data_IF_975795805809
#
_entry.id   IF_975795805809
#
_cell.length_a   1.000
_cell.length_b   1.000
_cell.length_c   1.000
_cell.angle_alpha   90.00
_cell.angle_beta   90.00
_cell.angle_gamma   90.00
#
_symmetry.space_group_name_H-M   'P 1'
#
loop_
_entity.id
_entity.type
_entity.pdbx_description
1 polymer ?
#
# COMPACT_ATOMS: atom_id res chain seq x y z
N UNK A 1 57.05 1.62 20.80
CA UNK A 1 57.64 0.35 21.69
C UNK A 1 57.38 1.00 22.89
N UNK A 2 56.84 -0.41 23.58
CA UNK A 2 56.44 -0.37 25.48
C UNK A 2 57.26 -1.02 26.17
N UNK A 3 57.17 -0.61 27.27
CA UNK A 3 58.19 -1.16 28.63
C UNK A 3 57.25 -1.26 29.59
N UNK A 4 57.86 -2.50 30.36
CA UNK A 4 57.50 -2.76 31.69
C UNK A 4 58.24 -2.60 32.83
N UNK A 5 58.06 -2.08 33.92
CA UNK A 5 59.06 -1.87 34.66
C UNK A 5 58.89 -3.00 35.98
N UNK A 6 60.19 -3.47 36.67
CA UNK A 6 60.30 -4.54 37.91
C UNK A 6 59.89 -3.10 39.23
N UNK A 7 60.28 -3.39 40.21
CA UNK A 7 60.24 -2.63 41.03
C UNK A 7 61.58 -2.46 41.50
N UNK A 8 61.91 -1.49 41.83
CA UNK A 8 63.30 -1.09 42.59
C UNK A 8 63.63 -1.50 43.61
N UNK A 9 64.67 -1.79 43.45
CA UNK A 9 65.30 -2.22 44.71
C UNK A 9 66.20 -0.95 45.93
N UNK A 10 66.48 -1.19 46.88
CA UNK A 10 66.80 -0.29 48.14
C UNK A 10 67.89 0.13 47.12
N UNK A 11 68.96 0.01 46.73
CA UNK A 11 70.57 0.30 46.25
C UNK A 11 69.59 0.89 44.84
N UNK A 12 68.80 1.06 44.53
CA UNK A 12 68.23 1.87 42.95
C UNK A 12 68.61 1.08 41.59
N UNK A 13 69.05 -0.25 42.08
CA UNK A 13 68.78 -1.11 40.73
C UNK A 13 67.18 -1.50 40.14
N UNK A 14 67.44 -2.03 39.35
CA UNK A 14 65.59 -2.16 38.27
C UNK A 14 65.65 -2.62 36.77
N UNK A 15 64.99 -3.43 37.18
CA UNK A 15 64.59 -4.37 35.24
C UNK A 15 63.48 -3.78 34.69
N UNK A 16 64.10 -3.61 33.06
CA UNK A 16 63.14 -2.89 32.22
C UNK A 16 63.12 -4.23 31.33
N UNK A 17 61.45 -4.18 31.02
CA UNK A 17 61.11 -5.56 29.79
C UNK A 17 60.49 -4.32 29.00
N UNK A 18 61.23 -4.08 27.95
CA UNK A 18 60.92 -3.71 26.30
C UNK A 18 60.58 -4.52 26.14
N UNK A 19 58.82 -4.17 25.08
CA UNK A 19 58.36 -5.45 24.04
C UNK A 19 58.08 -4.03 22.64
N UNK A 20 57.57 -4.87 21.36
CA UNK A 20 56.82 -4.58 20.19
C UNK A 20 55.92 -5.53 19.87
N UNK A 21 54.94 -5.12 19.50
CA UNK A 21 54.07 -6.29 19.26
C UNK A 21 53.86 -6.39 17.52
N UNK A 22 53.96 -7.24 16.53
CA UNK A 22 53.92 -7.42 15.36
C UNK A 22 52.78 -8.79 15.02
N UNK A 23 51.36 -8.59 14.14
CA UNK A 23 50.19 -9.60 13.62
C UNK A 23 50.51 -9.99 12.90
N UNK A 24 50.31 -10.87 12.52
CA UNK A 24 49.71 -11.74 11.59
C UNK A 24 48.16 -12.16 11.50
N UNK A 25 47.90 -11.68 10.39
CA UNK A 25 45.90 -11.57 10.81
C UNK A 25 45.56 -13.15 10.14
N UNK A 26 46.30 -13.40 9.10
CA UNK A 26 46.23 -14.70 9.00
C UNK A 26 46.28 -15.83 9.46
N UNK A 27 46.97 -15.85 10.42
CA UNK A 27 47.63 -17.19 11.27
C UNK A 27 46.98 -16.38 12.44
N UNK A 28 46.70 -16.00 12.52
CA UNK A 28 45.82 -15.32 13.99
C UNK A 28 46.71 -15.46 15.54
N UNK A 29 47.70 -15.25 15.15
CA UNK A 29 48.81 -14.47 15.78
C UNK A 29 49.49 -12.98 15.97
N UNK A 30 49.74 -12.97 17.14
CA UNK A 30 51.25 -11.95 17.49
C UNK A 30 52.55 -12.10 17.66
N UNK A 31 53.16 -11.53 17.26
CA UNK A 31 54.73 -11.94 17.43
C UNK A 31 54.85 -10.78 18.42
N UNK A 32 56.08 -10.93 20.05
CA UNK A 32 56.59 -9.59 20.71
C UNK A 32 57.87 -9.76 20.41
N UNK A 33 58.54 -9.40 20.02
CA UNK A 33 60.36 -8.63 20.08
C UNK A 33 60.02 -8.46 21.40
N UNK A 34 60.67 -9.31 22.52
CA UNK A 34 61.34 -8.53 23.68
C UNK A 34 62.72 -8.13 23.97
N UNK A 35 63.15 -7.15 24.70
CA UNK A 35 64.54 -6.89 24.86
C UNK A 35 64.56 -6.33 26.98
N UNK A 36 65.43 -6.88 27.33
CA UNK A 36 65.60 -7.04 29.11
C UNK A 36 66.59 -5.97 29.34
N UNK A 37 66.57 -4.73 29.68
CA UNK A 37 67.49 -4.08 30.19
C UNK A 37 67.28 -3.90 31.70
N UNK A 38 68.64 -3.96 32.45
CA UNK A 38 68.99 -3.90 33.99
C UNK A 38 69.45 -2.50 33.91
N UNK A 39 68.82 -1.44 35.10
CA UNK A 39 69.28 -0.03 35.54
C UNK A 39 70.32 -0.53 36.96
N UNK A 40 71.64 -0.03 36.22
CA UNK A 40 72.87 0.34 37.44
C UNK A 40 72.38 1.63 38.50
N UNK A 41 71.61 1.12 39.79
CA UNK A 41 71.29 2.36 40.36
C UNK A 41 72.57 3.17 41.34
N UNK A 42 73.96 2.08 41.27
CA UNK A 42 74.91 2.78 42.68
C UNK A 42 76.05 3.88 41.44
N UNK A 43 76.47 3.36 39.97
CA UNK A 43 77.36 3.88 39.68
C UNK A 43 78.39 3.25 39.86
N UNK A 44 79.05 2.14 40.67
CA UNK A 44 80.00 1.31 41.20
C UNK A 44 80.69 0.33 40.37
N UNK A 45 81.46 0.29 40.09
CA UNK A 45 82.42 -0.88 39.10
C UNK A 45 81.97 -2.30 39.65
N UNK A 46 81.27 -3.01 38.88
CA UNK A 46 81.13 -4.43 39.45
C UNK A 46 81.29 -5.94 38.03
N UNK A 47 82.36 -6.32 38.44
CA UNK A 47 82.46 -7.88 37.75
C UNK A 47 82.01 -9.04 38.31
N UNK A 48 80.48 -8.62 37.60
CA UNK A 48 80.12 -10.07 38.00
C UNK A 48 80.82 -11.44 37.33
N UNK A 49 81.00 -12.60 37.92
CA UNK A 49 81.53 -14.00 37.47
C UNK A 49 80.20 -14.44 36.67
N UNK A 50 80.58 -14.90 35.46
CA UNK A 50 80.10 -16.14 34.25
C UNK A 50 78.83 -17.05 34.82
N UNK A 51 79.81 -17.71 35.91
CA UNK A 51 78.97 -18.93 36.60
C UNK A 51 77.63 -18.46 37.47
N UNK A 52 77.97 -17.34 37.84
CA UNK A 52 76.91 -17.69 39.14
C UNK A 52 75.73 -16.15 38.77
N UNK A 53 76.28 -15.19 37.77
CA UNK A 53 75.32 -14.42 37.19
C UNK A 53 74.44 -14.63 36.00
N UNK A 54 73.42 -14.74 36.14
CA UNK A 54 72.09 -14.92 35.10
C UNK A 54 70.49 -13.98 34.78
N UNK A 55 70.39 -14.06 33.86
CA UNK A 55 69.08 -13.48 33.91
C UNK A 55 68.02 -14.58 33.19
N UNK A 56 66.79 -14.35 32.92
CA UNK A 56 65.92 -15.66 33.01
C UNK A 56 65.08 -14.12 32.01
N UNK A 57 64.42 -14.64 30.34
CA UNK A 57 63.89 -13.95 29.61
C UNK A 57 62.80 -14.76 29.11
N UNK A 58 61.34 -15.07 29.78
CA UNK A 58 59.86 -15.81 29.35
C UNK A 58 61.02 -17.63 29.55
N UNK A 59 61.35 -17.47 31.00
CA UNK A 59 61.44 -19.41 31.14
C UNK A 59 62.86 -19.63 30.69
N UNK A 60 63.48 -18.98 29.64
CA UNK A 60 64.83 -19.15 29.39
C UNK A 60 65.91 -18.63 30.59
N UNK A 61 66.87 -18.75 30.83
CA UNK A 61 68.21 -18.88 31.47
C UNK A 61 69.20 -18.58 30.64
N UNK A 62 70.01 -17.28 31.19
CA UNK A 62 71.17 -16.93 30.23
C UNK A 62 72.28 -16.78 30.95
N UNK A 63 73.01 -17.39 31.13
CA UNK A 63 74.52 -16.95 32.13
C UNK A 63 75.20 -15.59 31.29
N UNK A 64 74.90 -14.80 31.93
CA UNK A 64 75.60 -13.26 31.54
C UNK A 64 76.97 -12.50 32.41
N UNK A 65 77.96 -12.67 32.14
CA UNK A 65 79.29 -11.99 33.15
C UNK A 65 79.17 -10.43 32.39
N UNK A 66 78.69 -10.02 33.54
CA UNK A 66 78.75 -8.40 33.13
C UNK A 66 79.47 -7.53 33.78
N UNK A 67 80.18 -6.25 33.25
CA UNK A 67 80.44 -5.24 33.98
C UNK A 67 79.68 -4.01 33.86
N UNK A 68 79.29 -3.90 34.86
CA UNK A 68 78.62 -2.27 35.29
C UNK A 68 79.54 -1.28 36.28
N UNK A 69 79.78 -0.26 35.05
CA UNK A 69 80.75 0.78 35.76
C UNK A 69 80.45 2.28 35.64
N UNK A 70 79.40 2.90 35.44
CA UNK A 70 78.29 3.80 35.28
C UNK A 70 76.74 3.81 35.39
N UNK A 71 75.81 4.56 36.25
CA UNK A 71 74.90 4.47 36.46
C UNK A 71 74.11 4.64 34.97
N UNK A 72 72.90 3.65 34.55
CA UNK A 72 72.28 3.62 33.53
C UNK A 72 71.66 2.22 33.07
N UNK A 73 70.91 1.96 31.82
CA UNK A 73 70.78 1.48 31.41
C UNK A 73 71.36 0.02 30.62
N UNK A 74 71.32 -1.14 30.65
CA UNK A 74 72.09 -1.88 30.09
C UNK A 74 71.42 -2.86 29.28
N UNK A 75 71.55 -3.09 28.69
CA UNK A 75 71.07 -4.55 27.87
C UNK A 75 71.71 -6.16 28.10
N UNK A 76 70.67 -6.64 28.94
CA UNK A 76 70.53 -7.99 28.93
C UNK A 76 70.38 -9.07 27.88
N UNK A 77 69.70 -8.78 27.37
CA UNK A 77 69.44 -9.88 25.91
C UNK A 77 67.74 -9.37 25.22
N UNK A 78 67.47 -10.46 24.04
CA UNK A 78 66.57 -10.06 23.53
C UNK A 78 65.72 -11.27 23.64
N UNK A 79 64.21 -12.03 22.69
CA UNK A 79 63.97 -12.80 22.82
C UNK A 79 62.88 -12.83 21.96
N UNK A 80 62.70 -13.29 20.93
CA UNK A 80 61.18 -12.89 20.05
C UNK A 80 59.92 -14.23 20.99
N UNK A 81 58.98 -13.81 21.17
CA UNK A 81 57.73 -15.11 21.28
C UNK A 81 56.22 -15.11 20.13
N UNK A 82 55.87 -15.87 20.04
CA UNK A 82 54.58 -15.98 19.46
C UNK A 82 53.39 -16.30 20.32
N UNK A 83 52.63 -15.66 20.30
CA UNK A 83 51.30 -15.59 20.95
C UNK A 83 50.11 -16.01 19.91
N UNK A 84 49.31 -17.30 20.23
CA UNK A 84 48.10 -17.58 19.21
C UNK A 84 46.76 -16.58 19.95
N UNK A 85 46.04 -15.87 18.99
CA UNK A 85 44.66 -15.51 19.73
C UNK A 85 43.70 -16.65 19.71
N UNK A 86 43.04 -16.20 20.09
CA UNK A 86 41.58 -17.04 20.60
C UNK A 86 40.82 -16.65 19.07
N UNK A 87 39.65 -17.64 19.07
CA UNK A 87 38.76 -17.81 17.46
C UNK A 87 37.72 -16.42 17.38
N UNK A 88 38.04 -15.48 18.26
CA UNK A 88 37.12 -14.00 18.34
C UNK A 88 39.07 -13.15 18.20
N UNK A 89 39.70 -13.69 17.96
CA UNK A 89 41.00 -12.68 17.70
C UNK A 89 41.65 -11.35 19.01
N UNK A 90 41.35 -12.01 19.98
CA UNK A 90 41.57 -11.75 21.36
C UNK A 90 42.58 -12.20 21.73
N UNK A 91 44.31 -11.41 22.14
CA UNK A 91 45.00 -12.13 23.03
C UNK A 91 45.63 -11.52 23.99
N UNK A 92 46.31 -12.23 24.71
CA UNK A 92 47.21 -11.93 26.28
C UNK A 92 48.29 -12.35 26.56
N UNK A 93 49.29 -12.26 26.67
CA UNK A 93 50.45 -12.83 27.36
C UNK A 93 50.93 -12.24 28.49
N UNK A 94 51.31 -13.31 29.58
CA UNK A 94 52.36 -12.59 30.84
C UNK A 94 53.81 -12.42 30.21
N UNK A 95 54.30 -11.64 30.46
CA UNK A 95 55.79 -11.03 30.46
C UNK A 95 56.42 -11.18 31.64
N UNK A 96 57.55 -11.95 31.41
CA UNK A 96 58.04 -12.12 32.94
C UNK A 96 59.89 -11.99 32.26
N UNK A 97 60.35 -11.56 33.18
CA UNK A 97 61.72 -11.23 33.38
C UNK A 97 62.72 -11.68 34.53
N UNK A 98 63.60 -11.91 35.37
CA UNK A 98 64.00 -12.16 36.33
C UNK A 98 66.15 -11.88 35.78
N UNK A 99 66.82 -11.49 36.78
CA UNK A 99 67.76 -11.21 37.20
C UNK A 99 68.48 -11.67 38.15
N UNK A 100 70.07 -12.39 38.42
CA UNK A 100 70.46 -12.75 39.49
C UNK A 100 72.03 -12.40 39.45
N UNK A 101 72.54 -11.87 40.36
CA UNK A 101 73.87 -11.20 41.17
C UNK A 101 74.71 -12.14 40.73
N UNK A 102 73.95 -13.82 41.81
CA UNK A 102 75.06 -14.98 42.17
C UNK A 102 75.50 -14.27 43.29
N UNK A 103 75.39 -13.52 44.04
CA UNK A 103 76.12 -12.89 45.26
C UNK A 103 75.08 -12.32 46.11
N UNK A 104 75.24 -11.75 47.18
CA UNK A 104 74.56 -10.41 48.16
C UNK A 104 74.97 -9.60 48.49
N UNK A 105 75.14 -8.59 48.23
CA UNK A 105 76.00 -6.91 48.82
C UNK A 105 74.75 -6.00 49.17
N UNK A 106 75.59 -5.34 50.23
CA UNK A 106 75.16 -3.84 50.25
C UNK A 106 74.50 -3.20 49.45
N UNK A 107 75.24 -3.20 48.07
CA UNK A 107 75.01 -2.27 47.22
C UNK A 107 74.39 -3.25 45.82
N UNK A 108 74.61 -4.35 45.48
CA UNK A 108 74.34 -4.89 44.72
C UNK A 108 73.11 -6.21 44.99
N UNK A 109 71.79 -6.02 44.40
CA UNK A 109 70.66 -7.15 45.00
C UNK A 109 70.96 -8.67 44.44
N UNK A 110 70.34 -9.34 45.52
CA UNK A 110 71.10 -11.03 45.26
C UNK A 110 69.45 -11.63 43.66
N UNK A 111 68.80 -10.62 43.59
CA UNK A 111 67.95 -11.02 42.43
C UNK A 111 66.90 -9.59 42.38
N UNK A 112 66.45 -9.21 41.04
CA UNK A 112 65.82 -8.77 40.52
C UNK A 112 64.61 -9.35 39.58
N UNK A 113 62.85 -8.93 40.07
CA UNK A 113 62.02 -9.47 38.52
C UNK A 113 61.39 -8.37 38.36
N UNK A 114 60.54 -8.62 37.07
CA UNK A 114 60.09 -7.97 36.13
C UNK A 114 58.67 -8.83 35.55
N UNK A 115 57.04 -8.35 35.79
CA UNK A 115 56.13 -9.15 35.29
C UNK A 115 55.05 -8.35 34.67
N UNK A 116 54.30 -8.18 33.94
CA UNK A 116 53.20 -7.79 33.33
C UNK A 116 52.43 -8.29 32.31
N UNK A 117 51.18 -8.12 32.43
CA UNK A 117 50.11 -8.80 31.39
C UNK A 117 49.73 -7.89 30.52
N UNK A 118 50.28 -8.08 29.19
CA UNK A 118 49.87 -7.44 28.04
C UNK A 118 48.71 -8.03 27.13
N UNK A 119 47.86 -7.05 27.05
CA UNK A 119 46.83 -7.67 25.95
C UNK A 119 47.27 -6.97 24.85
N UNK A 120 47.14 -7.93 23.94
CA UNK A 120 47.67 -7.67 22.22
C UNK A 120 46.11 -7.10 22.02
N UNK A 121 46.70 -6.24 20.73
CA UNK A 121 45.12 -5.80 19.88
C UNK A 121 44.96 -6.65 19.07
N UNK A 122 43.17 -6.59 19.06
CA UNK A 122 42.42 -7.30 18.78
C UNK A 122 42.78 -7.65 17.09
N UNK A 123 42.76 -9.10 16.25
CA UNK A 123 42.93 -9.27 15.63
C UNK A 123 41.96 -9.64 14.90
N UNK A 124 40.90 -9.15 13.83
CA UNK A 124 40.02 -9.09 12.69
C UNK A 124 39.26 -10.11 12.29
N UNK A 125 38.77 -11.45 12.66
CA UNK A 125 38.76 -12.68 12.05
C UNK A 125 37.51 -12.86 10.83
N UNK A 126 36.22 -13.00 11.18
CA UNK A 126 35.11 -12.71 10.34
C UNK A 126 34.94 -11.79 9.33
N UNK A 127 35.09 -11.65 8.03
CA UNK A 127 34.50 -10.85 7.38
C UNK A 127 32.81 -10.48 7.57
N UNK A 128 32.78 -9.19 6.96
CA UNK A 128 31.82 -8.11 7.23
C UNK A 128 30.93 -8.95 5.18
N UNK A 129 29.29 -8.55 5.47
CA UNK A 129 28.66 -8.55 4.47
C UNK A 129 27.52 -7.48 4.34
N UNK A 130 27.83 -6.78 3.34
CA UNK A 130 26.64 -5.64 3.15
C UNK A 130 25.81 -5.54 1.76
N UNK A 131 24.82 -4.78 1.86
CA UNK A 131 24.55 -4.69 0.27
C UNK A 131 23.82 -2.94 0.66
N UNK A 132 23.81 -2.68 -0.51
CA UNK A 132 22.51 -1.34 -0.70
C UNK A 132 21.30 -1.62 -1.82
N UNK A 133 20.30 -0.97 -1.39
CA UNK A 133 19.34 -1.00 -2.25
C UNK A 133 18.70 -1.94 -3.28
N UNK A 134 18.89 -3.17 -2.08
CA UNK A 134 18.44 -4.59 -2.51
C UNK A 134 17.10 -4.25 -2.94
N UNK A 135 15.96 -4.72 -4.19
CA UNK A 135 14.68 -4.97 -4.29
C UNK A 135 14.41 -6.32 -4.60
N UNK A 136 13.11 -6.63 -3.91
CA UNK A 136 12.92 -8.40 -4.37
C UNK A 136 12.67 -8.83 -5.88
N UNK A 137 13.06 -9.44 -6.43
CA UNK A 137 12.95 -9.96 -7.63
C UNK A 137 13.84 -9.37 -8.91
N UNK A 138 14.79 -8.16 -8.64
CA UNK A 138 15.96 -7.75 -9.17
C UNK A 138 17.02 -7.78 -8.80
N UNK A 139 18.17 -8.25 -9.56
CA UNK A 139 19.37 -7.74 -9.50
C UNK A 139 19.90 -7.19 -8.23
N UNK A 140 20.96 -7.43 -6.91
CA UNK A 140 21.66 -6.02 -6.37
C UNK A 140 23.17 -7.06 -6.48
N UNK A 141 23.58 -5.76 -4.98
CA UNK A 141 24.92 -6.38 -5.37
C UNK A 141 25.15 -6.64 -3.54
N UNK A 142 25.90 -7.68 -3.11
CA UNK A 142 26.65 -7.65 -2.20
C UNK A 142 27.91 -7.62 -1.54
N UNK A 143 28.09 -6.88 -1.07
CA UNK A 143 29.72 -6.55 -1.15
C UNK A 143 30.71 -7.14 0.53
N UNK A 144 31.71 -7.75 0.24
CA UNK A 144 32.45 -8.52 1.34
C UNK A 144 33.44 -7.61 1.73
N UNK A 145 33.41 -7.33 3.12
CA UNK A 145 34.45 -6.59 2.88
C UNK A 145 35.37 -7.36 4.32
N UNK A 146 36.82 -8.06 3.94
CA UNK A 146 38.01 -8.76 4.60
C UNK A 146 38.99 -8.21 4.86
N UNK A 147 39.57 -8.59 6.08
CA UNK A 147 40.55 -8.64 6.53
C UNK A 147 41.96 -8.90 5.50
N UNK A 148 42.04 -9.79 5.15
CA UNK A 148 42.72 -10.69 4.04
C UNK A 148 42.55 -11.11 2.74
N UNK A 149 42.60 -10.95 1.70
CA UNK A 149 42.76 -10.91 0.02
C UNK A 149 42.75 -12.40 -0.04
N UNK A 150 43.50 -13.19 0.57
CA UNK A 150 42.82 -14.84 0.64
C UNK A 150 41.91 -15.42 1.01
N UNK A 151 41.52 -14.39 1.76
CA UNK A 151 39.78 -15.10 2.41
C UNK A 151 38.90 -15.79 1.58
N UNK A 152 38.48 -16.78 1.97
CA UNK A 152 36.94 -16.94 1.02
C UNK A 152 36.16 -16.79 2.06
N UNK A 153 34.90 -16.57 1.42
CA UNK A 153 33.31 -16.87 1.98
C UNK A 153 32.30 -17.46 1.84
N UNK A 154 31.93 -18.33 2.17
CA UNK A 154 30.29 -18.84 2.34
C UNK A 154 29.31 -18.05 2.63
N UNK A 155 28.10 -17.52 1.81
CA UNK A 155 27.55 -16.61 2.15
C UNK A 155 26.11 -17.15 2.32
N UNK A 156 25.41 -17.12 3.18
CA UNK A 156 24.13 -17.25 3.48
C UNK A 156 22.78 -16.42 3.55
N UNK A 157 21.73 -16.15 3.06
CA UNK A 157 20.75 -15.51 3.26
C UNK A 157 19.57 -16.10 3.90
N UNK A 158 18.46 -15.51 4.93
CA UNK A 158 17.44 -15.76 4.92
C UNK A 158 16.52 -14.63 5.22
N UNK A 159 15.40 -14.03 4.72
CA UNK A 159 13.80 -13.77 5.02
C UNK A 159 12.73 -14.66 5.51
N UNK A 160 12.82 -13.82 7.24
CA UNK A 160 11.77 -14.34 8.15
C UNK A 160 11.67 -15.81 8.20
N UNK A 161 10.65 -16.55 7.86
CA UNK A 161 10.52 -17.93 7.92
C UNK A 161 10.85 -18.91 6.44
N UNK A 162 11.34 -18.26 5.40
CA UNK A 162 11.32 -18.78 3.99
C UNK A 162 12.90 -19.46 4.56
N UNK A 163 12.86 -20.53 3.66
CA UNK A 163 14.18 -21.57 3.77
C UNK A 163 15.39 -20.59 3.49
N UNK A 164 16.71 -21.10 4.28
CA UNK A 164 17.65 -20.28 3.68
C UNK A 164 18.53 -20.72 2.45
N UNK A 165 18.92 -19.22 1.52
CA UNK A 165 19.81 -19.66 0.39
C UNK A 165 21.21 -19.27 1.05
N UNK A 166 21.94 -20.55 0.23
CA UNK A 166 23.29 -20.20 -0.09
C UNK A 166 23.49 -19.51 -1.51
N UNK A 167 24.10 -18.55 -1.10
CA UNK A 167 24.46 -17.55 -2.42
C UNK A 167 25.36 -17.88 -3.10
N UNK A 168 26.54 -18.02 -2.40
CA UNK A 168 28.10 -18.41 -2.68
C UNK A 168 28.81 -19.54 -1.61
N UNK A 169 29.53 -20.44 -2.55
CA UNK A 169 30.11 -21.41 -1.55
C UNK A 169 32.45 -21.16 -1.56
N UNK A 170 32.42 -20.82 -0.43
CA UNK A 170 33.95 -20.10 -0.66
C UNK A 170 34.63 -19.86 -1.93
N UNK A 171 33.80 -18.60 -2.06
CA UNK A 171 34.00 -17.36 -2.92
C UNK A 171 35.58 -16.46 -2.32
N UNK A 172 36.08 -16.53 -3.13
CA UNK A 172 37.24 -15.37 -3.25
C UNK A 172 36.93 -13.58 -3.81
N UNK A 173 35.33 -13.89 -4.16
CA UNK A 173 35.03 -12.61 -4.95
C UNK A 173 34.10 -11.76 -3.47
N UNK A 174 34.46 -10.32 -3.60
CA UNK A 174 34.12 -9.07 -2.63
C UNK A 174 32.97 -8.48 -3.39
N UNK A 175 32.82 -8.71 -4.61
CA UNK A 175 31.05 -8.29 -5.10
C UNK A 175 30.63 -9.08 -5.59
N UNK A 176 29.37 -9.76 -5.26
CA UNK A 176 28.23 -10.82 -5.58
C UNK A 176 27.08 -10.53 -6.01
N UNK A 177 26.47 -10.71 -7.64
CA UNK A 177 25.77 -10.69 -7.55
C UNK A 177 24.38 -11.22 -7.31
N UNK A 178 23.13 -10.76 -6.46
CA UNK A 178 22.15 -11.78 -6.26
C UNK A 178 21.00 -11.05 -6.86
N UNK A 179 20.10 -11.89 -6.79
CA UNK A 179 18.92 -11.88 -6.97
C UNK A 179 17.60 -12.25 -5.78
N UNK A 180 17.48 -11.14 -4.83
CA UNK A 180 16.47 -12.10 -4.25
C UNK A 180 15.11 -12.30 -4.46
N UNK A 181 14.34 -13.25 -4.09
CA UNK A 181 13.26 -14.07 -4.13
C UNK A 181 11.97 -12.95 -4.00
N UNK A 182 11.29 -12.91 -4.83
CA UNK A 182 9.97 -11.48 -5.02
C UNK A 182 9.13 -12.63 -3.92
N UNK A 183 8.74 -13.55 -3.86
CA UNK A 183 8.32 -14.70 -2.56
C UNK A 183 8.32 -14.05 -1.57
N UNK A 184 9.68 -13.59 -1.31
CA UNK A 184 9.83 -13.12 0.30
C UNK A 184 9.51 -11.88 0.99
N UNK A 185 8.60 -11.20 -0.28
CA UNK A 185 7.66 -10.17 0.30
C UNK A 185 6.33 -10.84 1.19
N UNK A 186 5.92 -11.68 1.15
CA UNK A 186 5.36 -12.81 2.70
C UNK A 186 5.72 -12.53 3.60
N UNK A 187 7.22 -12.30 3.72
CA UNK A 187 7.70 -12.23 5.04
C UNK A 187 7.23 -10.75 5.48
N UNK A 188 6.62 -9.90 4.69
CA UNK A 188 5.61 -8.67 5.55
C UNK A 188 4.87 -8.04 4.46
N UNK A 189 4.00 -8.20 4.92
CA UNK A 189 1.69 -8.44 4.73
C UNK A 189 1.94 -6.89 5.06
N UNK A 190 2.78 -5.80 5.51
CA UNK A 190 2.02 -4.44 5.80
C UNK A 190 3.23 -3.65 5.51
N UNK A 191 4.06 -4.08 5.41
CA UNK A 191 5.14 -3.37 5.32
C UNK A 191 5.94 -3.52 3.57
N UNK A 192 6.99 -2.07 2.93
CA UNK A 192 7.54 -1.76 1.95
C UNK A 192 8.64 -2.55 1.23
N UNK A 193 9.16 -3.33 2.42
CA UNK A 193 10.67 -3.85 2.56
C UNK A 193 10.58 -5.00 4.06
N UNK A 194 11.86 -6.11 3.59
CA UNK A 194 11.80 -7.03 4.73
C UNK A 194 13.48 -6.89 5.34
N UNK A 195 13.86 -7.40 5.96
CA UNK A 195 15.14 -7.87 6.55
C UNK A 195 15.43 -9.27 5.96
N UNK A 196 16.64 -9.36 5.92
CA UNK A 196 17.14 -10.61 5.38
C UNK A 196 18.29 -10.56 6.44
N UNK A 197 18.55 -11.66 6.83
CA UNK A 197 19.57 -12.17 7.54
C UNK A 197 20.55 -13.18 6.74
N UNK A 198 21.64 -11.97 6.81
CA UNK A 198 22.85 -12.30 6.08
C UNK A 198 23.75 -13.04 7.12
N UNK A 199 24.18 -14.67 7.14
CA UNK A 199 25.21 -14.89 7.36
C UNK A 199 26.49 -15.35 6.65
N UNK A 200 27.48 -14.65 6.60
CA UNK A 200 28.74 -14.68 6.64
C UNK A 200 30.05 -15.71 7.16
N UNK A 201 30.22 -16.94 6.22
CA UNK A 201 31.27 -17.82 7.13
C UNK A 201 32.79 -17.58 6.23
N UNK A 202 34.00 -17.14 6.89
CA UNK A 202 35.37 -16.71 6.39
C UNK A 202 36.02 -18.16 6.50
N UNK A 203 37.17 -18.24 5.33
CA UNK A 203 37.61 -19.21 5.83
C UNK A 203 39.14 -18.59 5.14
N UNK A 204 40.30 -19.42 5.83
CA UNK A 204 41.62 -19.44 5.59
C UNK A 204 42.09 -20.87 4.75
N UNK A 205 42.34 -20.83 3.59
CA UNK A 205 42.80 -22.03 2.87
C UNK A 205 41.82 -23.08 3.38
N UNK A 206 41.44 -23.39 3.73
CA UNK A 206 39.74 -24.82 4.01
C UNK A 206 39.55 -24.19 5.24
N UNK A 207 40.22 -24.18 6.46
CA UNK A 207 39.79 -23.46 8.14
C UNK A 207 38.77 -22.84 8.39
N UNK A 208 38.05 -22.48 9.06
CA UNK A 208 37.33 -21.62 9.43
C UNK A 208 37.18 -20.70 10.20
N UNK A 209 37.76 -19.62 9.90
CA UNK A 209 38.37 -18.28 10.82
C UNK A 209 37.34 -17.61 11.30
N UNK A 210 35.79 -17.69 11.47
CA UNK A 210 35.03 -16.85 11.87
C UNK A 210 34.11 -16.88 10.94
N UNK A 211 33.00 -16.96 11.73
CA UNK A 211 31.16 -16.29 10.86
C UNK A 211 30.57 -15.04 11.83
N UNK A 212 30.26 -14.26 10.93
CA UNK A 212 29.02 -13.00 10.84
C UNK A 212 28.17 -13.41 10.78
N UNK A 213 26.99 -12.38 11.12
CA UNK A 213 25.39 -12.39 11.17
C UNK A 213 25.41 -10.65 11.05
N UNK A 214 24.54 -10.51 10.17
CA UNK A 214 24.33 -8.97 9.92
C UNK A 214 23.38 -8.98 9.06
N UNK A 215 21.85 -7.68 9.54
CA UNK A 215 20.66 -7.22 8.76
C UNK A 215 20.81 -6.57 7.64
N UNK A 216 20.30 -7.68 6.39
CA UNK A 216 20.46 -6.28 5.01
C UNK A 216 18.48 -6.22 4.39
N UNK A 217 18.47 -4.92 4.14
CA UNK A 217 16.99 -4.59 3.92
C UNK A 217 16.89 -4.70 2.70
N UNK A 218 15.43 -5.60 2.11
CA UNK A 218 15.25 -5.72 0.63
C UNK A 218 14.15 -4.93 0.48
N UNK A 219 13.76 -4.09 -0.29
CA UNK A 219 13.24 -3.23 -1.01
C UNK A 219 12.05 -4.14 -1.60
N UNK A 220 10.43 -4.10 -1.29
CA UNK A 220 9.12 -4.97 -2.21
C UNK A 220 9.00 -3.84 -3.09
N UNK A 221 9.33 -4.37 -4.74
CA UNK A 221 8.82 -3.23 -5.97
C UNK A 221 7.25 -2.95 -5.66
N UNK A 222 6.62 -1.87 -6.66
CA UNK A 222 6.12 -1.14 -6.50
C UNK A 222 5.03 -2.11 -7.29
N UNK A 223 5.59 -2.89 -8.23
CA UNK A 223 4.92 -4.16 -8.65
C UNK A 223 3.94 -4.85 -8.42
N UNK A 224 4.56 -5.26 -6.86
CA UNK A 224 3.59 -6.12 -5.86
C UNK A 224 2.32 -5.02 -5.23
N UNK A 225 1.47 -5.21 -6.09
CA UNK A 225 0.72 -4.16 -5.84
C UNK A 225 -1.29 -5.36 -6.01
N UNK A 226 -2.28 -5.24 -4.87
CA UNK A 226 -3.33 -5.95 -5.22
C UNK A 226 -3.85 -6.20 -6.49
N UNK A 227 -4.68 -7.11 -6.52
CA UNK A 227 -5.30 -7.00 -7.76
C UNK A 227 -7.00 -6.52 -7.99
N UNK A 228 -7.72 -6.12 -8.85
CA UNK A 228 -8.66 -5.76 -8.50
C UNK A 228 -9.86 -5.77 -9.97
N UNK A 229 -10.85 -6.03 -9.78
CA UNK A 229 -11.92 -6.46 -10.80
C UNK A 229 -12.99 -6.27 -10.54
N UNK A 230 -13.78 -5.20 -11.37
CA UNK A 230 -15.19 -4.86 -11.03
C UNK A 230 -16.36 -5.48 -12.21
N UNK A 231 -17.70 -5.39 -11.56
CA UNK A 231 -18.95 -5.74 -12.20
C UNK A 231 -20.01 -4.84 -11.96
N UNK A 232 -20.79 -4.07 -12.35
CA UNK A 232 -21.68 -3.16 -12.40
C UNK A 232 -22.78 -4.02 -12.75
N UNK A 233 -23.62 -3.89 -11.83
CA UNK A 233 -25.31 -4.02 -12.19
C UNK A 233 -26.30 -3.00 -11.82
N UNK A 234 -27.66 -3.11 -12.16
CA UNK A 234 -28.64 -2.33 -12.25
C UNK A 234 -29.44 -2.94 -10.90
N UNK A 235 -29.84 -3.14 -10.07
CA UNK A 235 -30.10 -3.56 -8.83
C UNK A 235 -32.16 -3.30 -8.77
N UNK A 236 -32.25 -2.14 -9.57
CA UNK A 236 -33.63 -1.97 -10.38
C UNK A 236 -33.88 -2.43 -11.26
N UNK A 237 -33.54 -2.94 -12.10
CA UNK A 237 -33.85 -3.50 -12.83
C UNK A 237 -34.07 -3.14 -14.42
N UNK A 238 -33.91 -1.71 -14.62
CA UNK A 238 -34.50 -1.12 -15.65
C UNK A 238 -32.49 -0.92 -16.63
N UNK A 239 -32.10 -1.51 -16.33
CA UNK A 239 -30.41 -1.25 -16.99
C UNK A 239 -30.88 -2.44 -18.35
N UNK A 240 -31.70 -3.79 -18.47
CA UNK A 240 -31.65 -4.30 -19.48
C UNK A 240 -32.23 -4.24 -20.81
N UNK A 241 -33.33 -3.19 -20.10
CA UNK A 241 -34.20 -2.71 -21.03
C UNK A 241 -34.30 -1.10 -21.50
N UNK A 242 -33.86 -0.71 -20.49
CA UNK A 242 -34.00 1.34 -21.10
C UNK A 242 -32.40 1.55 -20.79
N UNK A 243 -31.60 0.95 -20.62
CA UNK A 243 -30.12 1.28 -20.14
C UNK A 243 -30.08 1.69 -18.57
N UNK A 244 -28.94 2.34 -18.15
CA UNK A 244 -29.04 3.07 -16.84
C UNK A 244 -29.60 4.40 -17.31
N UNK A 245 -30.74 4.41 -16.23
CA UNK A 245 -31.99 5.67 -16.03
C UNK A 245 -31.67 6.52 -15.01
N UNK A 246 -31.78 8.03 -15.13
CA UNK A 246 -31.63 8.80 -14.15
C UNK A 246 -32.81 9.32 -13.42
N UNK A 247 -32.60 9.31 -12.00
CA UNK A 247 -33.29 8.75 -10.56
C UNK A 247 -34.20 7.42 -11.19
N UNK A 248 -34.23 6.87 -11.64
CA UNK A 248 -34.89 5.20 -11.49
C UNK A 248 -33.47 3.98 -11.83
N UNK A 249 -32.90 4.30 -11.92
CA UNK A 249 -31.61 2.94 -12.31
C UNK A 249 -30.81 3.44 -10.57
N UNK A 250 -30.54 1.85 -9.80
CA UNK A 250 -29.15 2.06 -8.67
C UNK A 250 -28.39 1.05 -9.03
N UNK A 251 -27.05 1.60 -9.19
CA UNK A 251 -25.66 1.07 -9.56
C UNK A 251 -25.72 0.58 -8.26
N UNK A 252 -25.27 -1.02 -8.21
CA UNK A 252 -24.18 -1.76 -7.84
C UNK A 252 -22.72 -2.03 -8.11
N UNK A 253 -21.80 -2.01 -7.38
CA UNK A 253 -20.48 -2.32 -7.88
C UNK A 253 -20.42 -3.26 -7.25
N UNK A 254 -19.70 -4.53 -7.89
CA UNK A 254 -19.25 -5.77 -7.31
C UNK A 254 -18.05 -6.05 -7.44
N UNK A 255 -16.65 -5.95 -6.34
CA UNK A 255 -15.37 -5.45 -6.55
C UNK A 255 -15.10 -7.46 -6.16
N UNK A 256 -14.28 -7.80 -6.88
CA UNK A 256 -13.12 -8.79 -6.64
C UNK A 256 -11.85 -8.38 -6.68
N UNK A 257 -11.54 -8.68 -5.41
CA UNK A 257 -9.79 -7.70 -5.53
C UNK A 257 -9.68 -9.30 -4.28
N UNK A 258 -8.12 -8.73 -4.72
CA UNK A 258 -7.00 -9.59 -3.66
C UNK A 258 -5.86 -9.11 -3.69
N UNK A 259 -5.21 -9.12 -2.40
CA UNK A 259 -3.48 -8.68 -1.94
C UNK A 259 -2.60 -9.47 -2.60
N UNK A 260 -1.70 -9.46 -2.78
CA UNK A 260 -0.45 -9.78 -3.32
C UNK A 260 0.55 -10.37 -2.40
N UNK A 261 0.97 -11.51 -2.21
CA UNK A 261 2.15 -12.44 -1.48
C UNK A 261 1.76 -11.57 0.11
N UNK A 262 0.29 -12.58 0.52
CA UNK A 262 -0.40 -12.26 1.96
C UNK A 262 -0.78 -10.83 2.45
N UNK A 263 -0.57 -9.71 1.22
CA UNK A 263 -1.12 -8.65 1.83
C UNK A 263 -2.75 -8.98 1.38
N UNK A 264 -3.59 -8.18 2.29
CA UNK A 264 -4.74 -7.89 2.69
C UNK A 264 -5.32 -6.37 2.46
N UNK A 265 -6.66 -6.72 1.62
CA UNK A 265 -7.36 -5.70 0.94
C UNK A 265 -7.84 -4.53 2.28
N UNK A 266 -7.82 -3.62 2.73
CA UNK A 266 -7.63 -3.02 4.14
C UNK A 266 -8.77 -1.41 3.53
N UNK A 267 -9.23 -0.99 3.00
CA UNK A 267 -9.61 0.07 2.16
C UNK A 267 -10.38 -0.14 0.40
N UNK A 268 -11.58 -0.05 0.16
CA UNK A 268 -12.34 -0.05 -1.15
C UNK A 268 -12.78 1.69 -1.40
N UNK A 269 -13.10 1.89 -2.50
CA UNK A 269 -13.59 3.65 -2.29
C UNK A 269 -14.38 2.77 -4.16
N UNK A 270 -15.45 4.00 -4.14
CA UNK A 270 -16.07 3.98 -5.62
C UNK A 270 -15.99 5.96 -5.59
N UNK A 271 -16.44 5.72 -6.97
CA UNK A 271 -16.56 7.05 -7.51
C UNK A 271 -17.51 7.13 -8.57
N UNK A 272 -18.85 7.69 -8.64
CA UNK A 272 -19.66 7.48 -9.93
C UNK A 272 -19.90 9.18 -10.26
N UNK A 273 -19.08 9.27 -11.49
CA UNK A 273 -19.64 11.05 -12.08
C UNK A 273 -18.66 11.72 -11.17
N UNK A 274 -17.47 11.24 -10.81
CA UNK A 274 -16.45 12.31 -9.92
C UNK A 274 -17.20 12.63 -8.55
N UNK A 275 -18.66 12.20 -8.20
CA UNK A 275 -18.91 11.86 -6.73
C UNK A 275 -18.49 10.70 -5.87
N UNK A 276 -18.36 11.01 -4.74
CA UNK A 276 -17.83 9.86 -3.57
C UNK A 276 -19.12 8.84 -3.56
N UNK A 277 -19.10 7.43 -3.61
CA UNK A 277 -20.20 6.63 -3.56
C UNK A 277 -19.80 5.48 -2.92
N UNK A 278 -20.78 4.93 -2.49
CA UNK A 278 -20.61 3.82 -1.89
C UNK A 278 -20.13 2.02 -1.99
N UNK A 279 -19.09 1.85 -2.01
CA UNK A 279 -18.52 0.67 -2.42
C UNK A 279 -19.42 -0.54 -2.24
N UNK A 280 -19.79 -1.17 -1.58
CA UNK A 280 -20.24 -2.36 -0.91
C UNK A 280 -22.20 -1.93 -1.04
N UNK A 281 -22.58 -0.94 -1.54
CA UNK A 281 -24.02 -0.19 -1.18
C UNK A 281 -24.37 -0.52 -2.50
N UNK A 282 -25.71 0.40 -2.70
CA UNK A 282 -26.75 0.69 -3.49
C UNK A 282 -26.52 1.88 -3.28
N UNK A 283 -26.34 2.72 -5.19
CA UNK A 283 -26.07 4.08 -5.55
C UNK A 283 -27.15 4.49 -6.29
N UNK A 284 -27.72 5.56 -6.34
CA UNK A 284 -28.95 5.73 -7.17
C UNK A 284 -28.33 6.85 -8.15
N UNK A 285 -28.45 6.92 -9.20
CA UNK A 285 -27.97 7.46 -10.52
C UNK A 285 -28.61 8.87 -10.56
N UNK A 286 -28.15 9.41 -10.05
CA UNK A 286 -29.24 11.32 -10.31
C UNK A 286 -29.12 11.93 -11.05
N UNK A 287 -27.75 11.71 -11.75
CA UNK A 287 -27.55 12.64 -12.98
C UNK A 287 -27.88 12.13 -14.46
N UNK A 288 -27.92 12.51 -15.26
CA UNK A 288 -27.59 11.82 -16.53
C UNK A 288 -26.25 12.29 -17.46
N UNK A 289 -26.44 11.36 -18.60
CA UNK A 289 -25.21 11.36 -19.66
C UNK A 289 -24.21 10.60 -19.51
N UNK A 290 -22.90 10.02 -19.78
CA UNK A 290 -21.16 10.01 -19.66
C UNK A 290 -21.07 10.29 -18.22
N UNK A 291 -21.10 8.94 -17.40
CA UNK A 291 -20.34 8.80 -16.46
C UNK A 291 -19.63 7.88 -16.00
N UNK A 292 -17.91 8.22 -15.98
CA UNK A 292 -17.29 7.24 -14.72
C UNK A 292 -17.16 6.83 -13.31
N UNK A 293 -16.97 5.44 -13.66
CA UNK A 293 -17.24 4.78 -12.52
C UNK A 293 -16.22 4.07 -12.43
N UNK A 294 -14.97 4.72 -11.08
CA UNK A 294 -13.90 4.76 -10.50
C UNK A 294 -13.80 3.47 -9.34
N UNK A 295 -13.32 2.41 -9.22
CA UNK A 295 -13.45 1.76 -8.09
C UNK A 295 -11.76 1.52 -7.91
N UNK A 296 -11.94 1.66 -6.64
CA UNK A 296 -10.62 1.39 -6.05
C UNK A 296 -10.06 0.55 -4.85
N UNK A 297 -9.00 -0.07 -4.80
CA UNK A 297 -8.65 -0.83 -3.63
C UNK A 297 -7.37 -0.34 -2.82
N UNK A 298 -7.29 -0.70 -1.79
CA UNK A 298 -6.24 -0.17 -0.98
C UNK A 298 -5.56 -1.54 -0.23
N UNK A 299 -4.74 -2.23 -0.34
CA UNK A 299 -3.91 -3.11 0.11
C UNK A 299 -3.01 -2.66 2.07
N UNK A 300 -3.18 -4.02 2.59
CA UNK A 300 -2.22 -3.44 3.85
C UNK A 300 -0.88 -3.09 3.76
N UNK A 301 -0.06 -2.40 2.92
CA UNK A 301 1.28 -2.20 2.30
C UNK A 301 0.84 -0.89 1.69
N UNK A 302 -0.43 -0.48 1.82
CA UNK A 302 -0.82 0.82 1.39
C UNK A 302 -0.48 1.35 -0.29
N UNK A 303 -0.97 -0.18 -0.98
CA UNK A 303 -0.52 0.17 -2.82
C UNK A 303 -1.93 -0.03 -3.26
N UNK A 304 -2.26 0.74 -4.26
CA UNK A 304 -3.48 0.48 -5.26
C UNK A 304 -3.89 0.25 -6.04
N UNK A 305 -4.93 -0.57 -5.94
CA UNK A 305 -4.80 -1.00 -7.72
C UNK A 305 -6.41 -0.30 -8.10
N UNK A 306 -6.92 0.25 -8.89
CA UNK A 306 -8.25 0.91 -9.63
C UNK A 306 -8.45 -0.04 -10.91
N UNK A 307 -9.90 0.38 -11.17
CA UNK A 307 -10.54 0.13 -12.74
C UNK A 307 -11.70 1.12 -12.54
N UNK A 308 -11.36 1.76 -13.92
CA UNK A 308 -12.69 3.05 -14.52
C UNK A 308 -13.20 2.19 -15.66
N UNK A 309 -14.60 2.57 -15.34
CA UNK A 309 -15.30 1.44 -16.29
C UNK A 309 -16.61 3.12 -16.54
N UNK A 310 -17.11 2.88 -17.96
CA UNK A 310 -17.48 4.57 -18.29
C UNK A 310 -19.09 3.67 -18.66
N UNK A 311 -20.08 4.64 -17.93
CA UNK A 311 -21.46 4.06 -18.26
C UNK A 311 -22.09 5.61 -19.19
N UNK A 312 -23.59 4.86 -19.53
CA UNK A 312 -24.30 6.26 -20.19
C UNK A 312 -25.58 6.50 -19.72
N UNK A 313 -26.23 7.24 -18.81
CA UNK A 313 -26.99 7.29 -17.93
C UNK A 313 -27.58 8.12 -18.78
N UNK A 314 -29.35 7.43 -19.11
CA UNK A 314 -30.14 8.11 -20.18
C UNK A 314 -31.12 9.16 -18.69
N UNK A 315 -31.25 10.23 -19.82
CA UNK A 315 -32.06 11.58 -18.66
C UNK A 315 -33.40 10.84 -19.03
N UNK A 316 -34.23 11.27 -18.03
CA UNK A 316 -35.73 10.66 -17.85
C UNK A 316 -36.44 12.06 -16.83
N UNK A 317 -37.84 12.33 -17.16
CA UNK A 317 -38.68 13.04 -16.72
C UNK A 317 -39.92 12.26 -17.05
N UNK A 318 -40.50 12.08 -16.53
CA UNK A 318 -41.99 11.33 -16.85
C UNK A 318 -42.84 11.75 -17.60
N UNK A 319 -43.58 10.95 -17.98
CA UNK A 319 -44.62 11.49 -19.13
C UNK A 319 -45.11 12.85 -18.89
N UNK A 320 -45.73 13.86 -20.42
CA UNK A 320 -45.96 15.06 -20.62
C UNK A 320 -47.49 14.87 -21.40
N UNK A 321 -48.27 15.81 -20.98
CA UNK A 321 -49.26 16.23 -21.94
C UNK A 321 -49.54 17.26 -21.94
N UNK A 322 -49.64 17.66 -23.32
CA UNK A 322 -49.77 18.98 -24.04
C UNK A 322 -50.69 19.30 -24.98
N UNK A 323 -51.16 20.51 -25.52
CA UNK A 323 -52.08 21.10 -25.44
C UNK A 323 -53.83 19.97 -25.81
N UNK A 324 -54.06 20.01 -25.06
CA UNK A 324 -55.52 18.89 -24.28
C UNK A 324 -56.33 20.19 -24.61
N UNK A 325 -57.30 19.75 -25.16
CA UNK A 325 -58.65 20.22 -26.48
C UNK A 325 -59.42 19.59 -26.39
N UNK A 326 -60.66 20.28 -26.78
CA UNK A 326 -61.82 18.77 -26.25
C UNK A 326 -62.91 19.98 -27.69
N UNK A 327 -63.35 19.55 -28.31
CA UNK A 327 -64.35 19.63 -29.53
C UNK A 327 -66.00 18.82 -29.25
N UNK A 328 -67.10 19.52 -29.25
CA UNK A 328 -68.29 18.68 -29.28
C UNK A 328 -68.54 18.38 -30.66
N UNK A 329 -69.30 17.55 -30.86
CA UNK A 329 -69.57 17.11 -32.23
C UNK A 329 -70.58 15.58 -32.03
N UNK A 330 -70.48 14.61 -32.64
CA UNK A 330 -71.45 13.60 -32.52
C UNK A 330 -70.55 12.44 -33.28
N UNK A 331 -70.28 11.53 -32.50
CA UNK A 331 -69.46 10.23 -32.55
C UNK A 331 -70.64 8.87 -32.92
N UNK A 332 -70.37 8.30 -34.09
CA UNK A 332 -71.32 7.34 -34.80
C UNK A 332 -70.78 6.59 -35.66
N UNK A 333 -70.81 5.31 -35.32
CA UNK A 333 -69.83 3.95 -36.48
C UNK A 333 -68.86 4.20 -36.96
N UNK A 334 -67.94 5.04 -35.90
CA UNK A 334 -66.18 4.91 -35.95
C UNK A 334 -66.35 6.30 -36.61
N UNK A 335 -67.25 7.35 -37.03
CA UNK A 335 -66.85 8.49 -37.77
C UNK A 335 -67.12 9.57 -36.73
N UNK A 336 -66.48 10.76 -36.59
CA UNK A 336 -66.74 12.11 -35.70
C UNK A 336 -67.32 12.96 -37.02
N UNK A 337 -67.96 13.96 -36.40
CA UNK A 337 -68.73 15.36 -36.91
C UNK A 337 -68.81 16.06 -35.98
N UNK A 338 -68.09 17.41 -36.40
CA UNK A 338 -68.37 18.75 -35.28
C UNK A 338 -69.59 19.40 -35.76
N UNK A 339 -70.33 19.10 -34.21
CA UNK A 339 -71.44 20.02 -34.11
C UNK A 339 -71.54 20.24 -32.85
N UNK A 340 -71.29 21.56 -32.82
CA UNK A 340 -71.28 22.53 -31.45
C UNK A 340 -72.16 22.24 -30.17
N UNK A 341 -73.43 21.61 -30.47
CA UNK A 341 -74.41 21.28 -30.13
C UNK A 341 -74.25 19.25 -30.06
N UNK A 342 -73.52 19.00 -29.67
CA UNK A 342 -73.39 17.17 -29.69
C UNK A 342 -73.31 16.87 -28.74
N UNK A 343 -73.63 15.38 -28.25
CA UNK A 343 -73.67 14.81 -27.04
C UNK A 343 -72.32 14.11 -26.84
N UNK A 344 -71.33 14.65 -27.66
CA UNK A 344 -70.42 13.34 -27.84
C UNK A 344 -68.96 14.44 -27.36
N UNK A 345 -68.06 13.82 -26.83
CA UNK A 345 -66.46 15.10 -26.52
C UNK A 345 -65.50 14.00 -27.37
N UNK A 346 -64.95 14.79 -28.64
CA UNK A 346 -63.73 14.57 -28.87
C UNK A 346 -62.69 15.24 -28.48
N UNK A 347 -61.50 14.49 -27.49
CA UNK A 347 -60.69 15.06 -26.46
C UNK A 347 -59.24 15.07 -27.86
N UNK A 348 -58.60 15.94 -27.73
CA UNK A 348 -57.08 15.66 -28.52
C UNK A 348 -55.81 16.07 -27.62
N UNK A 349 -55.01 15.60 -27.39
CA UNK A 349 -53.99 16.34 -26.57
C UNK A 349 -52.72 15.57 -27.34
N UNK A 350 -51.27 16.07 -27.11
CA UNK A 350 -50.04 15.78 -27.25
C UNK A 350 -48.92 14.62 -26.48
N UNK A 351 -49.36 13.56 -26.19
CA UNK A 351 -48.51 12.27 -25.56
C UNK A 351 -46.86 12.75 -25.47
N UNK A 352 -46.37 13.06 -24.79
CA UNK A 352 -44.63 12.89 -24.70
C UNK A 352 -44.22 11.72 -23.56
N UNK A 353 -43.44 10.99 -24.13
CA UNK A 353 -42.92 10.02 -23.43
C UNK A 353 -41.19 9.79 -23.39
N UNK A 354 -40.49 10.13 -22.26
CA UNK A 354 -38.34 10.07 -22.86
C UNK A 354 -38.10 8.39 -22.63
N UNK A 355 -37.19 8.34 -23.46
CA UNK A 355 -36.53 6.85 -23.44
C UNK A 355 -37.72 6.17 -24.18
N UNK A 356 -36.64 5.35 -25.54
CA UNK A 356 -36.99 4.57 -26.37
C UNK A 356 -37.41 3.37 -25.57
N UNK A 357 -38.42 2.31 -26.34
CA UNK A 357 -39.11 1.19 -25.76
C UNK A 357 -40.09 1.58 -24.41
N UNK A 358 -40.06 2.71 -23.65
CA UNK A 358 -40.95 3.10 -22.99
C UNK A 358 -42.08 3.57 -23.20
N UNK A 359 -43.51 2.75 -22.94
CA UNK A 359 -44.39 3.02 -22.67
C UNK A 359 -45.69 3.44 -21.75
N UNK A 360 -46.74 4.43 -21.69
CA UNK A 360 -47.76 4.70 -20.91
C UNK A 360 -49.27 4.24 -20.81
N UNK A 361 -49.97 4.47 -20.29
CA UNK A 361 -51.21 4.19 -20.19
C UNK A 361 -51.37 5.02 -19.99
N UNK A 362 -52.49 5.55 -20.49
CA UNK A 362 -53.31 6.80 -20.27
C UNK A 362 -55.10 6.63 -19.73
N UNK A 363 -55.32 6.93 -18.92
CA UNK A 363 -56.37 6.76 -18.14
C UNK A 363 -57.43 8.65 -18.30
N UNK A 364 -58.54 8.04 -19.22
CA UNK A 364 -59.17 9.34 -19.10
C UNK A 364 -60.64 9.26 -18.48
N UNK A 365 -60.76 10.10 -17.96
CA UNK A 365 -62.42 10.02 -17.07
C UNK A 365 -63.65 9.72 -18.59
N UNK A 366 -64.74 8.75 -17.66
CA UNK A 366 -65.55 8.50 -18.70
C UNK A 366 -65.17 7.86 -20.16
N UNK A 367 -63.70 7.30 -19.74
CA UNK A 367 -63.25 6.46 -21.54
C UNK A 367 -62.73 5.24 -21.31
N UNK A 368 -62.37 4.44 -22.08
CA UNK A 368 -61.72 2.97 -22.06
C UNK A 368 -60.53 3.75 -21.87
N UNK A 369 -59.56 2.62 -20.87
CA UNK A 369 -57.84 3.30 -21.08
C UNK A 369 -57.04 2.68 -21.90
N UNK A 370 -56.48 3.67 -22.50
CA UNK A 370 -55.36 3.99 -23.57
C UNK A 370 -53.86 3.02 -23.17
N UNK A 371 -53.91 1.93 -23.64
CA UNK A 371 -52.48 1.01 -23.07
C UNK A 371 -51.43 0.75 -23.96
N UNK A 372 -50.19 0.56 -23.58
CA UNK A 372 -48.72 0.47 -24.26
C UNK A 372 -48.91 2.10 -25.20
N UNK A 373 -49.27 3.36 -24.88
CA UNK A 373 -48.83 4.62 -25.80
C UNK A 373 -47.69 4.76 -26.16
N UNK A 374 -47.40 5.29 -27.20
CA UNK A 374 -46.03 5.99 -27.32
C UNK A 374 -46.30 7.53 -27.37
N UNK A 375 -45.13 8.60 -27.70
CA UNK A 375 -44.86 9.89 -27.98
C UNK A 375 -45.92 10.29 -29.05
N UNK A 376 -46.58 11.10 -29.11
CA UNK A 376 -47.62 11.84 -30.16
C UNK A 376 -48.91 12.00 -29.92
N UNK A 377 -49.80 12.30 -31.33
CA UNK A 377 -51.11 13.29 -30.65
C UNK A 377 -51.80 11.93 -30.68
N UNK A 378 -52.79 12.27 -29.59
CA UNK A 378 -53.85 11.14 -29.10
C UNK A 378 -55.65 11.91 -29.38
N UNK A 379 -55.93 10.86 -29.50
CA UNK A 379 -57.26 11.14 -29.45
C UNK A 379 -58.35 10.37 -28.94
N UNK A 380 -59.53 10.40 -27.95
CA UNK A 380 -60.25 10.25 -26.98
C UNK A 380 -61.66 10.64 -27.29
N UNK A 381 -62.67 9.32 -27.58
CA UNK A 381 -63.76 10.10 -27.58
C UNK A 381 -64.93 9.55 -26.35
N UNK A 382 -65.61 10.83 -25.71
CA UNK A 382 -66.23 10.82 -24.70
C UNK A 382 -67.84 10.47 -25.63
N UNK A 383 -68.62 9.37 -25.49
CA UNK A 383 -69.70 9.21 -26.00
C UNK A 383 -71.04 9.26 -24.84
N UNK A 384 -71.57 9.87 -24.83
CA UNK A 384 -73.27 10.00 -24.42
C UNK A 384 -72.70 11.05 -23.53
N UNK A 385 -71.87 12.07 -23.85
CA UNK A 385 -71.75 12.84 -22.40
C UNK A 385 -73.01 13.96 -22.33
N UNK A 386 -73.60 14.20 -23.04
CA UNK A 386 -74.76 14.92 -23.14
C UNK A 386 -74.51 16.56 -23.33
N UNK A 387 -75.49 16.80 -23.41
CA UNK A 387 -75.12 18.67 -23.77
C UNK A 387 -75.78 19.33 -22.13
N UNK A 388 -76.41 18.55 -21.41
CA UNK A 388 -76.85 19.22 -20.09
C UNK A 388 -75.47 19.20 -18.70
N UNK A 389 -74.71 18.59 -19.31
CA UNK A 389 -73.46 17.76 -18.04
C UNK A 389 -72.46 19.07 -18.58
N UNK A 390 -72.20 19.27 -17.32
CA UNK A 390 -70.57 20.26 -17.22
C UNK A 390 -69.79 19.40 -16.25
N UNK A 391 -68.39 19.43 -16.22
CA UNK A 391 -67.35 18.42 -15.35
C UNK A 391 -65.80 18.67 -15.96
N UNK A 392 -65.14 18.01 -15.17
CA UNK A 392 -63.80 18.22 -15.36
C UNK A 392 -63.86 16.91 -15.85
N UNK A 393 -62.98 16.83 -17.01
CA UNK A 393 -62.44 15.47 -17.42
C UNK A 393 -60.63 15.71 -17.38
N UNK A 394 -60.70 14.29 -16.46
CA UNK A 394 -59.04 14.03 -16.14
C UNK A 394 -58.60 13.45 -16.97
N UNK A 395 -57.31 13.19 -17.66
CA UNK A 395 -56.32 12.83 -18.64
C UNK A 395 -55.20 12.43 -17.96
N UNK A 396 -54.97 11.22 -17.76
CA UNK A 396 -53.97 10.81 -16.52
C UNK A 396 -52.77 9.96 -17.60
N UNK A 397 -51.40 10.23 -17.45
CA UNK A 397 -50.71 9.46 -18.15
C UNK A 397 -49.72 8.60 -17.06
N UNK A 398 -49.39 7.51 -17.36
CA UNK A 398 -48.45 6.46 -16.27
C UNK A 398 -47.40 5.84 -17.36
N UNK A 399 -46.10 5.96 -17.69
CA UNK A 399 -45.72 5.41 -18.06
C UNK A 399 -44.84 3.95 -17.59
N UNK A 400 -44.31 3.34 -18.15
CA UNK A 400 -43.61 1.97 -17.31
C UNK A 400 -42.60 2.01 -16.32
N UNK A 401 -42.26 2.91 -15.72
CA UNK A 401 -40.92 3.37 -14.79
C UNK A 401 -41.62 4.24 -13.82
N UNK A 402 -43.09 4.60 -13.86
CA UNK A 402 -43.96 4.77 -12.81
C UNK A 402 -43.90 6.63 -12.27
N UNK A 403 -43.55 7.21 -13.88
CA UNK A 403 -44.35 8.34 -14.07
C UNK A 403 -45.09 8.66 -13.91
N UNK A 404 -46.11 10.00 -13.48
CA UNK A 404 -47.16 9.89 -13.81
C UNK A 404 -47.33 11.86 -14.20
N UNK A 405 -48.64 11.90 -14.71
CA UNK A 405 -49.09 13.46 -15.27
C UNK A 405 -50.22 13.44 -15.45
N UNK A 406 -51.29 14.52 -14.52
CA UNK A 406 -52.88 14.90 -15.19
C UNK A 406 -52.94 15.87 -15.34
N UNK A 407 -53.46 16.04 -16.52
CA UNK A 407 -54.45 17.14 -16.53
C UNK A 407 -55.68 17.33 -17.09
N UNK A 408 -56.07 18.18 -16.99
CA UNK A 408 -57.90 18.60 -16.43
C UNK A 408 -58.17 19.53 -17.86
N UNK A 409 -59.57 19.14 -18.30
CA UNK A 409 -60.14 20.38 -19.21
C UNK A 409 -61.96 20.65 -18.37
N UNK A 410 -62.42 21.54 -18.37
CA UNK A 410 -63.39 22.04 -18.00
C UNK A 410 -64.71 21.82 -19.13
N UNK A 411 -65.57 21.03 -19.60
CA UNK A 411 -66.66 20.90 -20.12
C UNK A 411 -67.81 21.61 -20.00
N UNK A 412 -68.34 22.84 -20.70
CA UNK A 412 -69.51 23.34 -20.45
C UNK A 412 -70.69 22.79 -20.70
N UNK A 413 -71.72 22.89 -20.44
CA UNK A 413 -72.89 22.79 -20.90
C UNK A 413 -73.01 23.12 -22.68
N UNK A 414 -73.87 22.98 -23.18
CA UNK A 414 -74.45 23.48 -24.66
C UNK A 414 -75.00 24.73 -23.97
N UNK A 415 -74.24 25.84 -23.95
CA UNK A 415 -75.55 27.23 -24.27
C UNK A 415 -75.87 27.76 -25.26
N UNK A 416 -77.39 27.72 -25.47
CA UNK A 416 -78.14 27.73 -25.59
C UNK A 416 -78.74 29.17 -25.49
N UNK A 417 -77.91 30.38 -25.65
CA UNK A 417 -78.64 31.76 -25.20
C UNK A 417 -80.13 32.62 -25.77
N UNK A 418 -80.34 31.88 -27.23
CA UNK A 418 -81.52 32.30 -27.45
C UNK A 418 -81.62 31.11 -28.68
N UNK A 419 -82.82 30.77 -28.59
CA UNK A 419 -82.74 30.00 -29.76
C UNK A 419 -84.41 30.63 -30.73
N UNK A 420 -84.07 30.34 -31.41
CA UNK A 420 -85.60 30.71 -32.50
C UNK A 420 -86.26 30.21 -33.34
N UNK A 421 -87.11 29.30 -32.83
CA UNK A 421 -87.99 28.20 -33.42
C UNK A 421 -88.85 29.03 -34.39
N UNK A 422 -88.61 28.83 -36.14
CA UNK A 422 -89.44 29.34 -36.74
C UNK A 422 -91.09 28.58 -37.17
N UNK A 423 -90.52 26.92 -36.93
CA UNK A 423 -92.04 26.11 -37.37
C UNK A 423 -92.60 26.36 -36.02
N UNK A 424 -92.02 26.64 -35.31
CA UNK A 424 -93.62 27.12 -34.11
C UNK A 424 -93.30 28.20 -33.67
N UNK A 425 -92.86 29.08 -34.38
CA UNK A 425 -93.22 30.53 -34.62
C UNK A 425 -92.57 31.29 -32.83
N UNK A 426 -91.69 30.81 -31.76
CA UNK A 426 -91.19 30.88 -30.75
C UNK A 426 -89.89 30.96 -30.61
N UNK A 427 -89.57 31.88 -29.66
CA UNK A 427 -88.18 32.67 -29.01
C UNK A 427 -88.13 31.53 -27.77
N UNK A 428 -86.94 31.19 -27.46
CA UNK A 428 -86.76 30.56 -26.12
C UNK A 428 -85.36 31.34 -25.55
N UNK A 429 -85.13 31.54 -24.19
CA UNK A 429 -83.90 32.15 -23.88
C UNK A 429 -83.51 30.99 -22.83
N UNK A 430 -82.74 31.02 -23.04
CA UNK A 430 -81.26 29.94 -21.99
C UNK A 430 -81.91 28.16 -21.81
N UNK A 431 -82.89 27.99 -23.22
CA UNK A 431 -82.99 26.90 -23.84
C UNK A 431 -83.32 26.53 -25.22
N UNK A 432 -84.45 25.53 -25.89
CA UNK A 432 -84.79 25.63 -27.14
C UNK A 432 -86.03 25.53 -26.88
N UNK A 433 -86.68 26.03 -27.85
CA UNK A 433 -88.51 26.66 -28.02
C UNK A 433 -88.64 25.45 -28.06
N UNK A 434 -90.27 24.77 -27.31
CA UNK A 434 -90.96 24.08 -27.50
C UNK A 434 -91.98 23.84 -27.38
N UNK A 435 -92.51 24.75 -27.66
CA UNK A 435 -94.09 25.54 -27.80
C UNK A 435 -94.25 26.92 -28.50
N UNK A 436 -95.33 26.43 -29.26
CA UNK A 436 -95.71 26.85 -30.56
C UNK A 436 -96.35 28.46 -29.98
N UNK A 437 -95.80 29.02 -30.76
CA UNK A 437 -96.25 31.23 -30.79
C UNK A 437 -95.87 31.53 -29.26
N UNK A 438 -95.08 30.85 -28.54
CA UNK A 438 -94.71 31.64 -26.71
C UNK A 438 -93.40 31.98 -27.16
N UNK A 439 -92.97 32.87 -26.33
CA UNK A 439 -91.48 33.58 -25.41
C UNK A 439 -91.33 32.28 -24.46
N UNK A 440 -90.54 31.67 -24.16
CA UNK A 440 -90.13 30.70 -22.69
C UNK A 440 -88.91 31.42 -22.37
N UNK A 441 -88.62 31.37 -21.38
CA UNK A 441 -87.10 31.38 -20.18
C UNK A 441 -87.20 30.03 -19.34
N UNK A 442 -86.21 29.18 -20.06
CA UNK A 442 -85.86 28.41 -19.45
C UNK A 442 -84.69 28.38 -18.18
N UNK A 443 -85.12 28.63 -16.72
CA UNK A 443 -84.33 29.23 -15.90
C UNK A 443 -83.67 27.70 -15.52
N UNK A 444 -82.39 27.08 -15.27
CA UNK A 444 -81.79 26.30 -14.59
C UNK A 444 -80.97 27.06 -13.36
N UNK A 445 -81.61 26.30 -12.45
CA UNK A 445 -81.26 26.74 -10.72
C UNK A 445 -80.30 26.23 -10.65
N UNK A 446 -79.10 26.89 -10.30
CA UNK A 446 -77.61 26.65 -10.14
C UNK A 446 -77.99 25.94 -8.61
#
# INVERSE_FOLDING_TARGET
MASIYGAKSSTGWQLRLDYSVSQSIADNKSTLALTLYIYDGTGESYNLDANSCYYTLQGTRVYNPYRYNSRGWYKLGSKSITVAHNNVGKGSVVLSAGWHSGFTSSYTPSSLTVSGTVNLPDIPRASSVSASGLVLGSAGTLTVTRAVNTFTHTIKLKCGSAAQVTVVTKSGATSISYTPPLDWAAQNTAGTSVNITAEITTYNGGAVVGTNTTTLTAFIPASVKPTLSVSLSDISGYQPTYGWVQGKSTLKATFAAAGSYGSTIKAKSLTIGGKSASPDGANALTGSGAMAVVATVTDSRGRTASVNQNITVNAYSGPGIQDLTFLRGNYSGGTWTDNAMGDDIKLAFTLFIQLTGNKATVEVTGASNLTGQTSGAKTVYLVDYGTDSTGVVQVKATDALGGTVTREVTIPTVAVPLNINFDLQAICFGGVAEKEKMVEFKWKQF
#
